data_IF_946853840540
#
_entry.id   IF_946853840540
#
_cell.length_a   1.000
_cell.length_b   1.000
_cell.length_c   1.000
_cell.angle_alpha   90.00
_cell.angle_beta   90.00
_cell.angle_gamma   90.00
#
_symmetry.space_group_name_H-M   'P 1'
#
loop_
_entity.id
_entity.type
_entity.pdbx_description
1 polymer ?
#
# COMPACT_ATOMS: atom_id res chain seq x y z
N UNK A 1 2.92 -2.78 18.91
CA UNK A 1 1.68 -2.35 18.54
C UNK A 1 1.44 -2.22 17.01
N UNK A 2 0.18 -2.80 16.69
CA UNK A 2 0.47 -2.89 15.42
C UNK A 2 0.23 -1.95 14.51
N UNK A 3 0.60 -1.25 13.52
CA UNK A 3 0.28 -0.36 12.98
C UNK A 3 -1.09 -0.45 12.07
N UNK A 4 -2.55 0.42 12.69
CA UNK A 4 -3.70 -0.34 11.99
C UNK A 4 -3.72 0.71 10.98
N UNK A 5 -3.27 0.20 9.58
CA UNK A 5 -4.00 0.75 8.76
C UNK A 5 -5.64 0.01 8.47
N UNK A 6 -6.67 0.73 9.12
CA UNK A 6 -7.72 0.27 8.88
C UNK A 6 -8.04 -0.43 7.53
N UNK A 7 -7.75 -1.91 7.32
CA UNK A 7 -8.42 -2.35 6.18
C UNK A 7 -9.10 -3.38 6.80
N UNK A 8 -10.38 -3.66 6.43
CA UNK A 8 -11.44 -4.22 7.07
C UNK A 8 -11.56 -5.56 6.52
N UNK A 9 -10.45 -7.06 6.90
CA UNK A 9 -11.07 -8.18 6.61
C UNK A 9 -11.93 -8.45 5.54
N UNK A 10 -11.06 -9.05 4.31
CA UNK A 10 -11.21 -9.97 3.98
C UNK A 10 -10.32 -11.16 3.09
N UNK A 11 -9.43 -12.16 3.23
CA UNK A 11 -8.09 -12.56 2.62
C UNK A 11 -8.80 -12.26 0.63
N UNK A 12 -8.00 -11.55 0.25
CA UNK A 12 -8.43 -11.40 -1.16
C UNK A 12 -9.38 -10.88 -1.71
N UNK A 13 -9.91 -9.74 -1.66
CA UNK A 13 -10.67 -8.93 -2.14
C UNK A 13 -10.30 -9.02 -3.86
N UNK A 14 -11.29 -9.33 -4.72
CA UNK A 14 -11.16 -9.22 -6.03
C UNK A 14 -12.49 -8.76 -6.74
N UNK A 15 -12.58 -7.67 -7.55
CA UNK A 15 -13.67 -6.97 -7.91
C UNK A 15 -13.32 -5.79 -9.01
N UNK A 16 -14.35 -5.67 -10.03
CA UNK A 16 -14.03 -4.54 -10.80
C UNK A 16 -13.93 -3.08 -10.59
N UNK A 17 -13.15 -2.63 -10.65
CA UNK A 17 -12.84 -1.48 -9.91
C UNK A 17 -13.50 -0.22 -10.56
N UNK A 18 -13.60 1.32 -10.29
CA UNK A 18 -13.85 1.76 -11.47
C UNK A 18 -13.72 2.05 -12.51
N UNK A 19 -12.39 2.03 -13.08
CA UNK A 19 -12.37 1.89 -14.55
C UNK A 19 -12.65 0.39 -15.21
N UNK A 20 -13.62 -0.27 -14.46
CA UNK A 20 -13.84 -1.32 -15.76
C UNK A 20 -12.96 -2.71 -15.37
N UNK A 21 -12.02 -2.57 -14.75
CA UNK A 21 -10.47 -3.30 -14.79
C UNK A 21 -10.88 -4.28 -13.86
N UNK A 22 -10.48 -6.00 -13.82
CA UNK A 22 -10.16 -6.63 -12.02
C UNK A 22 -8.73 -5.96 -11.32
N UNK A 23 -9.60 -5.65 -10.16
CA UNK A 23 -8.97 -5.31 -9.22
C UNK A 23 -8.89 -6.61 -8.00
N UNK A 24 -7.41 -6.40 -7.30
CA UNK A 24 -7.30 -7.57 -6.14
C UNK A 24 -6.56 -6.74 -5.58
N UNK A 25 -6.77 -7.07 -4.08
CA UNK A 25 -6.69 -6.49 -2.81
C UNK A 25 -5.71 -7.28 -1.93
N UNK A 26 -4.72 -7.23 -1.22
CA UNK A 26 -4.08 -8.05 -0.36
C UNK A 26 -4.16 -7.34 0.92
N UNK A 27 -4.16 -7.80 1.78
CA UNK A 27 -3.93 -7.39 3.29
C UNK A 27 -2.09 -7.96 3.69
N UNK A 28 -1.27 -7.32 3.92
CA UNK A 28 0.15 -7.51 4.80
C UNK A 28 0.10 -7.03 5.88
N UNK A 29 0.64 -7.88 7.01
CA UNK A 29 0.41 -7.83 8.53
C UNK A 29 2.03 -7.59 8.26
N UNK A 30 2.91 -6.48 8.66
CA UNK A 30 4.02 -6.33 9.06
C UNK A 30 4.33 -6.11 10.65
N UNK A 31 5.38 -6.44 11.41
CA UNK A 31 5.38 -5.85 12.63
C UNK A 31 6.18 -4.39 12.62
N UNK A 32 5.62 -3.35 13.07
CA UNK A 32 5.78 -1.36 12.68
C UNK A 32 7.24 -1.62 13.15
N UNK A 33 7.82 -2.57 14.67
CA UNK A 33 9.15 -1.87 14.78
C UNK A 33 10.19 -2.13 13.69
N UNK A 34 9.69 -3.31 13.05
CA UNK A 34 10.78 -3.61 11.60
C UNK A 34 10.67 -3.01 10.54
N UNK A 35 9.17 -1.72 10.63
CA UNK A 35 9.87 -0.67 9.24
C UNK A 35 10.58 0.39 9.63
N UNK A 36 11.16 0.56 10.83
CA UNK A 36 11.90 1.79 11.67
C UNK A 36 13.14 1.57 11.03
N UNK A 37 13.58 0.95 10.67
CA UNK A 37 15.10 0.56 9.65
C UNK A 37 14.84 1.18 8.66
N UNK A 38 13.71 1.05 8.03
CA UNK A 38 13.23 1.94 6.46
C UNK A 38 13.03 3.56 6.51
N UNK A 39 12.42 3.65 7.26
CA UNK A 39 12.15 5.37 7.74
C UNK A 39 10.53 4.81 7.83
N UNK A 40 10.38 3.99 7.58
CA UNK A 40 8.33 3.99 7.22
C UNK A 40 7.80 3.38 8.88
N UNK A 41 8.18 3.76 9.89
CA UNK A 41 7.69 3.29 11.35
C UNK A 41 6.49 4.59 11.12
N UNK A 42 5.03 4.53 11.57
CA UNK A 42 4.06 5.55 11.76
C UNK A 42 4.77 6.61 12.82
N UNK A 43 5.13 6.81 13.95
CA UNK A 43 5.85 7.57 14.51
C UNK A 43 6.87 8.36 14.04
N UNK A 44 7.70 7.64 12.49
CA UNK A 44 8.60 8.40 12.27
C UNK A 44 8.55 9.34 11.48
N UNK A 45 8.84 10.81 11.39
CA UNK A 45 8.22 12.04 10.45
C UNK A 45 8.18 11.49 8.77
N UNK A 46 9.09 10.67 8.55
CA UNK A 46 9.60 10.51 7.37
C UNK A 46 8.72 9.64 6.56
N UNK A 47 7.65 8.68 7.11
CA UNK A 47 7.04 7.60 6.68
C UNK A 47 5.36 8.59 6.57
N UNK A 48 5.22 9.80 6.84
CA UNK A 48 4.19 10.82 6.18
C UNK A 48 4.18 10.94 4.83
N UNK A 49 3.22 10.55 4.20
CA UNK A 49 3.04 10.65 2.84
C UNK A 49 2.48 12.64 2.95
N UNK A 50 3.46 13.53 2.62
CA UNK A 50 3.14 14.64 2.55
C UNK A 50 3.71 14.75 1.12
N UNK A 51 3.64 14.65 0.09
CA UNK A 51 3.93 14.86 -1.10
C UNK A 51 2.54 14.94 -2.16
N UNK A 52 2.50 15.40 -3.38
CA UNK A 52 1.66 15.01 -3.94
C UNK A 52 1.86 13.42 -4.53
N UNK A 53 0.34 12.47 -4.56
CA UNK A 53 0.58 11.31 -5.26
C UNK A 53 1.86 11.46 -6.37
N UNK A 54 2.73 10.00 -6.59
CA UNK A 54 3.66 10.23 -8.02
C UNK A 54 2.43 10.39 -9.43
N UNK A 55 2.89 10.73 -10.55
CA UNK A 55 2.05 10.90 -12.11
C UNK A 55 2.00 9.11 -11.71
N UNK A 56 0.98 9.24 -12.56
CA UNK A 56 0.45 7.68 -13.04
C UNK A 56 1.21 7.24 -13.94
N UNK A 57 2.11 7.62 -14.72
CA UNK A 57 2.94 6.70 -15.25
C UNK A 57 3.52 5.85 -14.31
N UNK A 58 3.84 6.33 -13.13
CA UNK A 58 4.82 5.85 -12.18
C UNK A 58 4.42 4.57 -11.63
N UNK A 59 3.01 4.12 -11.44
CA UNK A 59 2.13 3.36 -10.95
C UNK A 59 2.44 2.48 -12.28
N UNK A 60 1.81 2.44 -13.05
CA UNK A 60 1.98 1.60 -14.23
C UNK A 60 3.30 0.87 -14.80
N UNK A 61 4.16 1.77 -14.46
CA UNK A 61 5.61 1.45 -14.60
C UNK A 61 5.94 0.13 -13.76
N UNK A 62 5.30 0.32 -12.33
CA UNK A 62 5.75 -0.96 -11.46
C UNK A 62 4.81 -1.95 -11.79
N UNK A 63 3.61 -1.59 -12.62
CA UNK A 63 2.20 -3.08 -12.61
C UNK A 63 3.17 -3.68 -13.83
N UNK A 64 4.18 -2.99 -14.81
CA UNK A 64 4.10 -3.86 -15.95
C UNK A 64 5.71 -4.56 -15.53
N UNK A 65 6.18 -4.44 -14.81
CA UNK A 65 7.21 -5.16 -13.85
C UNK A 65 6.94 -6.34 -13.08
N UNK A 66 5.72 -6.28 -12.26
CA UNK A 66 5.15 -7.28 -11.74
C UNK A 66 4.44 -8.46 -12.47
N UNK A 67 4.22 -8.43 -13.86
CA UNK A 67 3.79 -9.38 -14.91
C UNK A 67 4.89 -10.38 -15.39
#
# INVERSE_FOLDING_TARGET
>A
MLAHVLFSGKPLACGIGPDGHWHGWFDIRVYADELRRLGLHPDQPTSRVTGPSPPGWWHAAAERGAR
#
